data_IF_863886921146
#
_entry.id   IF_863886921146
#
_cell.length_a   1.000
_cell.length_b   1.000
_cell.length_c   1.000
_cell.angle_alpha   90.00
_cell.angle_beta   90.00
_cell.angle_gamma   90.00
#
_symmetry.space_group_name_H-M   'P 1'
#
loop_
_entity.id
_entity.type
_entity.pdbx_description
1 polymer ?
#
# COMPACT_ATOMS: atom_id res chain seq x y z
N UNK A 1 -44.55 -20.03 -41.40
CA UNK A 1 -43.92 -20.06 -40.43
C UNK A 1 -42.01 -20.07 -39.90
N UNK A 2 -42.21 -18.78 -39.49
CA UNK A 2 -42.02 -18.34 -38.65
C UNK A 2 -40.49 -19.45 -37.87
N UNK A 3 -39.39 -18.69 -37.43
CA UNK A 3 -39.19 -17.38 -36.79
C UNK A 3 -37.67 -17.71 -36.60
N UNK A 4 -36.93 -16.44 -36.53
CA UNK A 4 -35.79 -15.57 -35.64
C UNK A 4 -34.49 -16.70 -35.12
N UNK A 5 -33.42 -16.82 -34.85
CA UNK A 5 -32.38 -15.70 -34.40
C UNK A 5 -31.07 -15.22 -34.79
N UNK A 6 -30.58 -14.57 -35.16
CA UNK A 6 -28.79 -14.55 -34.53
C UNK A 6 -28.89 -14.28 -32.81
N UNK A 7 -27.67 -15.27 -32.25
CA UNK A 7 -27.04 -14.67 -31.41
C UNK A 7 -25.48 -15.41 -31.46
N UNK A 8 -24.27 -14.80 -31.86
CA UNK A 8 -23.28 -14.05 -30.79
C UNK A 8 -22.85 -15.24 -29.99
N UNK A 9 -21.02 -15.53 -30.61
CA UNK A 9 -19.97 -15.32 -29.48
C UNK A 9 -20.32 -15.56 -28.31
N UNK A 10 -20.10 -17.08 -27.83
CA UNK A 10 -19.90 -17.48 -26.05
C UNK A 10 -18.71 -18.27 -26.48
N UNK A 11 -17.35 -17.64 -25.77
CA UNK A 11 -16.76 -18.56 -24.93
C UNK A 11 -15.36 -18.87 -25.55
N UNK A 12 -14.45 -17.44 -25.05
CA UNK A 12 -13.00 -18.05 -24.12
C UNK A 12 -12.19 -16.90 -24.51
N UNK A 13 -12.38 -15.71 -24.28
CA UNK A 13 -11.97 -14.91 -23.81
C UNK A 13 -11.15 -15.14 -22.34
N UNK A 14 -9.80 -15.87 -22.54
CA UNK A 14 -9.41 -16.31 -21.33
C UNK A 14 -8.02 -14.82 -20.93
N UNK A 15 -8.67 -14.15 -20.55
CA UNK A 15 -7.87 -13.19 -19.28
C UNK A 15 -7.32 -14.35 -18.75
N UNK A 16 -5.83 -14.16 -18.50
CA UNK A 16 -5.06 -14.77 -17.63
C UNK A 16 -6.04 -13.80 -15.98
N UNK A 17 -6.48 -14.35 -15.41
CA UNK A 17 -7.15 -13.91 -14.29
C UNK A 17 -6.40 -15.30 -12.88
N UNK A 18 -5.19 -14.67 -12.71
CA UNK A 18 -4.97 -14.71 -11.35
C UNK A 18 -3.71 -13.93 -11.13
N UNK A 19 -4.15 -12.25 -10.18
CA UNK A 19 -3.47 -11.70 -9.74
C UNK A 19 -2.65 -12.60 -8.80
N UNK A 20 -1.35 -12.77 -8.97
CA UNK A 20 -0.16 -13.91 -8.44
C UNK A 20 0.00 -13.56 -7.38
N UNK A 21 -0.95 -15.14 -6.59
CA UNK A 21 -0.80 -14.83 -5.05
C UNK A 21 -0.14 -14.38 -4.15
N UNK A 22 1.72 -14.53 -4.74
CA UNK A 22 2.96 -14.67 -4.44
C UNK A 22 3.00 -12.94 -4.22
N UNK A 23 2.61 -12.52 -4.74
CA UNK A 23 2.89 -10.60 -4.98
C UNK A 23 1.77 -10.56 -3.41
N UNK A 24 2.25 -9.83 -2.60
CA UNK A 24 1.28 -9.31 -1.48
C UNK A 24 0.69 -7.47 -2.24
N UNK A 25 -0.55 -8.10 -1.87
CA UNK A 25 -1.45 -6.91 -2.61
C UNK A 25 -0.81 -5.84 -1.49
N UNK A 26 -1.06 -4.57 -2.02
CA UNK A 26 -1.15 -3.14 -1.47
C UNK A 26 -1.54 -3.39 -0.32
N UNK A 27 -3.09 -3.37 -0.29
CA UNK A 27 -3.87 -3.44 0.89
C UNK A 27 -3.29 -4.34 2.35
N UNK A 28 -2.69 -5.52 1.76
CA UNK A 28 -2.82 -6.48 2.70
C UNK A 28 -1.13 -6.00 3.23
N UNK A 29 -0.23 -5.07 2.69
CA UNK A 29 1.17 -4.78 3.02
C UNK A 29 0.91 -3.42 3.72
N UNK A 30 -0.28 -2.29 3.80
CA UNK A 30 -0.73 -1.48 4.38
C UNK A 30 -1.22 -1.87 5.66
N UNK A 31 -2.39 -2.90 5.35
CA UNK A 31 -2.55 -3.46 6.37
C UNK A 31 -1.67 -4.05 7.91
N UNK A 32 -0.49 -4.67 6.91
CA UNK A 32 0.44 -5.26 8.04
C UNK A 32 0.82 -3.98 8.63
N UNK A 33 1.73 -2.78 7.97
CA UNK A 33 2.21 -2.09 8.29
C UNK A 33 1.22 -0.79 9.32
N UNK A 34 0.01 -0.92 9.23
CA UNK A 34 -1.09 -0.31 9.88
C UNK A 34 -0.72 -0.97 11.54
N UNK A 35 -1.06 -3.04 11.15
CA UNK A 35 -1.23 -3.48 12.73
C UNK A 35 0.48 -3.52 13.40
N UNK A 36 1.67 -2.97 12.56
CA UNK A 36 3.19 -2.94 13.45
C UNK A 36 3.17 -1.18 13.78
N UNK A 37 2.43 -0.35 13.47
CA UNK A 37 2.61 0.57 14.38
C UNK A 37 1.81 0.70 15.25
N UNK A 38 0.48 -0.13 15.17
CA UNK A 38 -0.45 -0.22 16.54
C UNK A 38 0.37 -1.27 17.44
N UNK A 39 0.97 -1.74 17.06
CA UNK A 39 1.59 -2.87 17.90
C UNK A 39 2.86 -3.06 18.72
N UNK A 40 3.66 -1.78 17.99
CA UNK A 40 4.76 -1.64 18.84
C UNK A 40 4.62 -0.31 19.96
N UNK A 41 5.67 -1.01 20.94
CA UNK A 41 5.64 -0.39 22.52
C UNK A 41 6.66 0.75 22.17
N UNK A 42 7.33 0.55 21.77
CA UNK A 42 8.49 1.53 21.92
C UNK A 42 8.13 3.15 20.92
N UNK A 43 6.52 3.11 20.30
CA UNK A 43 6.17 4.34 19.18
C UNK A 43 5.16 5.20 20.43
N UNK A 44 5.27 5.88 20.72
CA UNK A 44 4.34 6.61 21.72
C UNK A 44 2.77 7.73 20.78
N UNK A 45 1.87 7.78 21.70
CA UNK A 45 0.41 7.42 20.69
C UNK A 45 0.20 8.58 19.93
N UNK A 46 1.15 9.97 20.12
CA UNK A 46 1.07 10.94 19.19
C UNK A 46 2.00 10.25 17.54
N UNK A 47 3.09 9.74 18.19
CA UNK A 47 3.73 9.23 16.60
C UNK A 47 3.12 8.28 16.14
N UNK A 48 2.18 7.52 16.79
CA UNK A 48 1.60 6.02 16.24
C UNK A 48 0.46 6.59 15.30
N UNK A 49 -0.58 7.79 16.00
CA UNK A 49 -1.42 8.74 14.91
C UNK A 49 -0.91 9.33 13.81
N UNK A 50 0.64 9.94 14.31
CA UNK A 50 0.75 10.81 12.64
C UNK A 50 1.43 9.43 11.45
N UNK A 51 1.91 8.46 12.23
CA UNK A 51 2.13 7.36 11.42
C UNK A 51 1.04 6.87 10.38
N UNK A 52 -0.46 6.51 11.03
CA UNK A 52 -1.59 5.80 10.72
C UNK A 52 -1.99 6.51 9.80
N UNK A 53 -1.78 8.40 9.71
CA UNK A 53 -2.10 8.84 8.93
C UNK A 53 -1.33 8.74 7.67
N UNK A 54 0.21 8.62 7.94
CA UNK A 54 0.70 8.46 7.10
C UNK A 54 0.30 6.95 5.64
N UNK A 55 -0.14 6.15 6.67
CA UNK A 55 -0.64 5.06 6.07
C UNK A 55 -1.98 5.03 5.13
N UNK A 56 -3.00 6.30 5.80
CA UNK A 56 -3.75 6.68 4.80
C UNK A 56 -3.40 7.50 3.55
N UNK A 57 -2.40 8.15 3.86
CA UNK A 57 -1.79 8.65 2.53
C UNK A 57 -1.55 7.70 1.61
N UNK A 58 -0.83 7.02 1.91
CA UNK A 58 -0.45 5.98 0.72
C UNK A 58 -1.09 5.01 0.32
N UNK A 59 -2.35 5.27 1.32
CA UNK A 59 -3.68 4.26 0.41
C UNK A 59 -4.37 4.93 -0.51
N UNK A 60 -4.66 6.75 -0.37
CA UNK A 60 -4.96 7.86 -1.31
C UNK A 60 -4.27 7.56 -2.33
N UNK A 61 -2.78 7.77 -2.05
CA UNK A 61 -1.59 7.64 -3.40
C UNK A 61 -2.10 6.54 -4.34
N UNK A 62 -2.11 5.31 -4.23
CA UNK A 62 -2.90 4.70 -5.18
C UNK A 62 -4.09 4.65 -5.95
N UNK A 63 -5.19 5.68 -5.51
CA UNK A 63 -6.14 6.21 -5.58
C UNK A 63 -6.41 7.70 -6.90
N UNK A 64 -4.98 8.30 -6.42
CA UNK A 64 -5.08 9.83 -6.80
C UNK A 64 -3.81 9.18 -8.32
N UNK A 65 -5.06 10.03 -9.40
CA UNK A 65 -5.30 9.74 -10.97
C UNK A 65 -3.38 10.92 -10.85
N UNK A 66 -3.51 12.29 -10.39
CA UNK A 66 -2.88 13.34 -10.48
C UNK A 66 -1.58 12.93 -9.97
N UNK A 67 -0.14 12.96 -10.94
CA UNK A 67 0.78 12.42 -10.25
C UNK A 67 1.60 13.54 -9.69
N UNK A 68 1.38 14.60 -9.35
CA UNK A 68 1.95 15.96 -8.69
C UNK A 68 1.34 15.03 -7.07
N UNK A 69 0.15 15.75 -6.93
CA UNK A 69 -0.45 15.12 -5.59
C UNK A 69 -0.54 13.56 -5.26
N UNK A 70 -0.33 12.70 -6.14
CA UNK A 70 0.51 11.53 -6.02
C UNK A 70 1.67 10.99 -5.15
N UNK A 71 2.55 11.82 -5.74
CA UNK A 71 4.03 12.15 -5.23
C UNK A 71 4.57 13.22 -3.84
N UNK A 72 3.13 13.90 -3.92
CA UNK A 72 2.93 14.84 -2.63
C UNK A 72 3.00 13.97 -1.60
N UNK A 73 1.86 12.99 -1.81
CA UNK A 73 1.58 11.77 -0.56
C UNK A 73 2.57 10.84 -0.29
N UNK A 74 3.00 10.26 -1.10
CA UNK A 74 3.94 9.35 -0.82
C UNK A 74 4.92 10.02 -0.22
N UNK A 75 6.11 11.23 -0.62
CA UNK A 75 6.44 11.91 -0.10
C UNK A 75 6.89 12.44 1.34
N UNK A 76 5.27 12.73 1.41
CA UNK A 76 4.72 13.39 2.90
C UNK A 76 4.86 12.21 3.91
N UNK A 77 4.75 11.05 3.41
CA UNK A 77 4.61 9.46 3.82
C UNK A 77 5.90 9.07 4.43
N UNK A 78 6.70 9.08 3.48
CA UNK A 78 8.22 8.75 3.83
C UNK A 78 8.99 9.62 4.54
N UNK A 79 8.89 10.82 4.38
CA UNK A 79 9.51 11.71 5.62
C UNK A 79 8.86 11.73 7.29
N UNK A 80 7.55 11.59 6.76
CA UNK A 80 7.38 11.26 8.67
C UNK A 80 8.07 9.67 9.38
N UNK A 81 7.83 8.81 8.50
CA UNK A 81 8.27 7.29 8.89
C UNK A 81 9.69 7.60 8.54
N UNK A 82 10.78 8.47 8.04
CA UNK A 82 12.51 8.90 8.03
C UNK A 82 12.03 9.25 9.44
N UNK A 83 11.65 10.45 9.72
CA UNK A 83 11.91 11.15 11.07
C UNK A 83 11.38 10.76 12.56
N UNK A 84 10.12 9.89 12.23
CA UNK A 84 10.13 8.64 13.52
C UNK A 84 10.61 7.57 13.65
N UNK A 85 11.19 6.44 12.62
CA UNK A 85 11.90 5.94 13.30
C UNK A 85 13.60 5.71 13.32
N UNK A 86 13.59 7.62 12.76
CA UNK A 86 15.50 8.07 13.39
C UNK A 86 15.37 8.25 14.89
N UNK A 87 14.16 8.90 15.82
CA UNK A 87 14.08 8.89 17.18
C UNK A 87 14.08 7.55 17.98
N UNK A 88 13.72 6.67 17.38
CA UNK A 88 13.87 5.18 17.97
C UNK A 88 14.95 4.14 17.90
N UNK A 89 14.69 3.78 19.34
CA UNK A 89 16.35 2.49 18.78
C UNK A 89 16.04 1.61 17.77
N UNK A 90 17.22 1.34 17.16
CA UNK A 90 16.96 0.51 15.88
C UNK A 90 16.80 -0.82 16.17
N UNK A 91 17.19 -1.12 17.65
CA UNK A 91 15.99 -2.63 17.97
C UNK A 91 14.43 -2.61 18.21
N UNK A 92 13.68 -1.26 17.64
CA UNK A 92 12.18 -0.75 17.71
C UNK A 92 11.55 -2.24 16.83
N UNK A 93 10.32 -2.88 17.02
CA UNK A 93 10.35 -3.68 16.01
C UNK A 93 9.78 -2.88 14.83
N UNK A 94 8.95 -1.32 14.74
CA UNK A 94 8.13 -0.88 13.72
C UNK A 94 9.65 -0.75 12.84
N UNK A 95 10.58 -0.20 13.46
CA UNK A 95 11.94 -0.16 12.65
C UNK A 95 12.46 -1.12 11.48
N UNK A 96 12.21 -2.53 12.14
CA UNK A 96 12.36 -3.65 11.09
C UNK A 96 11.43 -3.74 10.22
N UNK A 97 10.03 -3.72 10.82
CA UNK A 97 8.95 -3.82 10.01
C UNK A 97 8.47 -2.76 8.78
N UNK A 98 8.85 -1.33 8.89
CA UNK A 98 9.33 -0.31 8.08
C UNK A 98 9.97 -1.01 6.82
N UNK A 99 11.05 -1.21 7.37
CA UNK A 99 12.11 -1.46 6.51
C UNK A 99 12.03 -2.35 5.53
N UNK A 100 11.18 -3.13 5.95
CA UNK A 100 10.39 -4.59 5.15
C UNK A 100 9.03 -3.84 4.42
N UNK A 101 8.56 -3.06 5.02
CA UNK A 101 7.09 -2.71 4.69
C UNK A 101 7.14 -1.58 3.30
N UNK A 102 7.87 -1.00 3.90
CA UNK A 102 7.65 0.47 3.14
C UNK A 102 7.95 0.39 1.44
N UNK A 103 9.33 0.14 1.40
CA UNK A 103 9.98 -0.10 -0.08
C UNK A 103 8.98 -1.36 -0.54
N UNK A 104 8.00 -2.42 -0.48
CA UNK A 104 7.09 -3.40 -0.97
C UNK A 104 6.29 -2.17 -0.85
N UNK A 105 5.41 -0.98 -0.34
CA UNK A 105 4.31 -0.18 -0.29
C UNK A 105 4.87 0.61 -2.08
N UNK A 106 5.71 1.04 -1.70
CA UNK A 106 6.45 2.13 -2.45
C UNK A 106 6.27 1.31 -3.97
N UNK A 107 6.69 0.25 -4.37
CA UNK A 107 6.99 -0.65 -5.41
C UNK A 107 5.36 -0.71 -6.11
N UNK A 108 4.31 -1.09 -4.98
CA UNK A 108 2.96 -1.11 -5.74
C UNK A 108 2.43 -0.10 -5.70
N UNK A 109 2.96 1.19 -5.49
CA UNK A 109 2.75 2.07 -6.11
C UNK A 109 2.91 2.72 -7.07
N UNK A 110 4.32 2.12 -7.59
CA UNK A 110 4.98 2.44 -9.04
C UNK A 110 6.16 3.71 -8.59
N UNK A 111 6.64 3.98 -6.93
CA UNK A 111 7.50 4.28 -6.98
C UNK A 111 8.83 3.54 -6.31
N UNK A 112 9.93 3.64 -7.19
CA UNK A 112 11.17 3.13 -6.59
C UNK A 112 12.05 3.54 -5.51
N UNK A 113 12.31 3.45 -4.72
CA UNK A 113 13.60 3.93 -3.52
C UNK A 113 14.66 3.24 -3.98
#
# INVERSE_FOLDING_TARGET
MSICEDSRLKDKIQLPDRPDPAQPNLKDLLRELQAAIDSDPDLPDTDKADLLEQVQNLAEAKQTEEPAKKEGLVRKAKKMFEVTLQSLPATAQIVESCGKLLPLILKALGFLV
#
